data_IF_421717768832
#
_entry.id   IF_421717768832
#
_cell.length_a   1.000
_cell.length_b   1.000
_cell.length_c   1.000
_cell.angle_alpha   90.00
_cell.angle_beta   90.00
_cell.angle_gamma   90.00
#
_symmetry.space_group_name_H-M   'P 1'
#
loop_
_entity.id
_entity.type
_entity.pdbx_description
1 polymer ?
#
# COMPACT_ATOMS: atom_id res chain seq x y z
N UNK A 1 7.85 -3.98 -13.78
CA UNK A 1 8.22 -3.73 -12.02
C UNK A 1 9.22 -2.70 -11.91
N UNK A 2 10.60 -2.85 -12.12
CA UNK A 2 11.87 -1.62 -11.41
C UNK A 2 11.36 -0.64 -12.18
N UNK A 3 10.63 -0.52 -13.45
CA UNK A 3 10.35 1.08 -14.14
C UNK A 3 9.13 1.96 -13.37
N UNK A 4 8.47 0.83 -12.86
CA UNK A 4 6.94 1.42 -11.83
C UNK A 4 7.55 2.03 -10.90
N UNK A 5 8.26 0.77 -10.08
CA UNK A 5 9.12 1.56 -8.93
C UNK A 5 10.17 2.67 -8.72
N UNK A 6 10.91 2.77 -10.03
CA UNK A 6 11.24 4.24 -10.13
C UNK A 6 10.38 5.52 -10.38
N UNK A 7 9.43 5.15 -11.04
CA UNK A 7 8.32 5.87 -11.23
C UNK A 7 7.57 6.28 -9.72
N UNK A 8 7.30 5.49 -8.82
CA UNK A 8 6.74 5.62 -7.59
C UNK A 8 7.59 6.08 -6.98
N UNK A 9 8.74 6.28 -7.10
CA UNK A 9 10.13 6.91 -5.95
C UNK A 9 9.76 8.33 -6.37
N UNK A 10 10.16 8.47 -7.67
CA UNK A 10 10.23 9.90 -8.83
C UNK A 10 9.08 10.63 -7.77
N UNK A 11 7.75 9.93 -7.64
CA UNK A 11 6.41 10.57 -7.40
C UNK A 11 6.28 10.63 -5.84
N UNK A 12 6.67 9.91 -5.09
CA UNK A 12 6.77 10.35 -3.77
C UNK A 12 7.46 11.32 -3.57
N UNK A 13 8.84 12.04 -4.07
CA UNK A 13 9.33 12.90 -4.13
C UNK A 13 8.17 14.02 -4.36
N UNK A 14 8.19 14.04 -5.72
CA UNK A 14 6.68 15.39 -6.03
C UNK A 14 6.16 15.58 -5.08
N UNK A 15 5.19 14.85 -4.37
CA UNK A 15 3.71 14.59 -4.04
C UNK A 15 4.16 14.94 -1.97
N UNK A 16 5.54 14.05 -1.89
CA UNK A 16 5.90 13.95 -0.20
C UNK A 16 6.64 15.37 0.19
N UNK A 17 7.34 15.81 -0.77
CA UNK A 17 7.99 17.04 -0.24
C UNK A 17 7.05 18.30 -0.25
N UNK A 18 5.57 18.54 -0.84
CA UNK A 18 4.81 19.54 -0.09
C UNK A 18 3.76 19.01 0.73
N UNK A 19 3.89 17.99 0.83
CA UNK A 19 2.68 17.14 1.85
C UNK A 19 3.57 16.89 3.13
N UNK A 20 4.82 16.90 3.31
CA UNK A 20 5.47 17.04 4.73
C UNK A 20 5.45 18.22 5.06
N UNK A 21 4.56 19.66 4.43
CA UNK A 21 5.19 20.51 4.99
C UNK A 21 3.66 20.70 6.60
N UNK A 22 2.93 20.22 5.89
CA UNK A 22 1.43 19.74 7.12
C UNK A 22 2.10 19.07 7.90
N UNK A 23 1.23 19.58 9.74
CA UNK A 23 1.10 18.75 10.62
C UNK A 23 0.14 17.77 11.05
N UNK A 24 -0.17 17.30 11.32
CA UNK A 24 -1.38 16.36 12.33
C UNK A 24 -1.97 16.12 11.04
N UNK A 25 -3.58 16.33 11.46
CA UNK A 25 -4.55 15.66 10.98
C UNK A 25 -4.41 16.32 9.30
N UNK A 26 -3.99 17.19 9.12
CA UNK A 26 -3.78 18.10 7.87
C UNK A 26 -3.19 17.12 6.79
N UNK A 27 -1.80 16.62 7.22
CA UNK A 27 -0.95 15.81 6.46
C UNK A 27 -1.98 14.59 6.11
N UNK A 28 -2.91 14.17 7.13
CA UNK A 28 -3.76 12.85 6.48
C UNK A 28 -4.58 12.90 5.42
N UNK A 29 -5.31 14.11 5.32
CA UNK A 29 -6.89 14.62 4.73
C UNK A 29 -6.03 14.85 3.53
N UNK A 30 -4.76 15.83 3.08
CA UNK A 30 -4.04 15.81 1.78
C UNK A 30 -3.42 14.77 1.53
N UNK A 31 -2.86 13.48 1.72
CA UNK A 31 -2.66 12.46 1.17
C UNK A 31 -4.03 11.56 0.71
N UNK A 32 -5.06 11.58 1.45
CA UNK A 32 -6.56 11.03 0.47
C UNK A 32 -7.14 11.94 -0.43
N UNK A 33 -7.09 13.17 -0.38
CA UNK A 33 -7.33 13.93 -1.46
C UNK A 33 -6.51 13.76 -2.80
N UNK A 34 -5.25 13.99 -2.16
CA UNK A 34 -3.83 13.43 -4.01
C UNK A 34 -4.29 12.09 -3.85
N UNK A 35 -5.07 10.83 -2.94
CA UNK A 35 -5.06 9.92 -3.98
C UNK A 35 -6.69 9.67 -4.78
N UNK A 36 -7.43 10.75 -4.13
CA UNK A 36 -8.70 10.87 -5.03
C UNK A 36 -7.92 11.47 -6.47
N UNK A 37 -7.47 12.70 -6.69
CA UNK A 37 -7.57 13.49 -7.69
C UNK A 37 -6.60 12.59 -8.45
N UNK A 38 -5.52 12.03 -7.81
CA UNK A 38 -4.53 10.72 -8.86
C UNK A 38 -5.53 10.22 -9.26
N UNK A 39 -6.93 9.35 -8.52
CA UNK A 39 -7.47 8.25 -9.17
C UNK A 39 -8.67 8.93 -10.21
N UNK A 40 -8.72 10.01 -9.82
CA UNK A 40 -10.24 10.81 -10.90
C UNK A 40 -9.29 11.20 -12.31
N UNK A 41 -7.73 11.69 -11.72
CA UNK A 41 -7.07 11.56 -13.14
C UNK A 41 -7.17 10.23 -14.60
N UNK A 42 -6.38 9.15 -13.23
CA UNK A 42 -6.57 8.01 -14.81
C UNK A 42 -7.63 7.53 -14.92
N UNK A 43 -8.82 8.04 -14.54
CA UNK A 43 -10.22 7.41 -15.14
C UNK A 43 -10.83 8.38 -16.37
N UNK A 44 -10.17 9.36 -16.45
CA UNK A 44 -10.31 10.37 -17.66
C UNK A 44 -9.27 9.81 -18.42
N UNK A 45 -7.93 9.50 -18.24
CA UNK A 45 -6.78 9.71 -19.26
C UNK A 45 -6.91 8.27 -20.15
N UNK A 46 -7.63 8.80 -21.10
CA UNK A 46 -7.46 7.55 -22.50
C UNK A 46 -6.60 6.81 -22.62
N UNK A 47 -5.40 7.16 -22.74
CA UNK A 47 -3.57 6.37 -22.31
C UNK A 47 -3.48 5.06 -21.53
N UNK A 48 -4.58 5.20 -20.59
CA UNK A 48 -4.39 4.18 -19.50
C UNK A 48 -5.75 3.11 -19.73
N UNK A 49 -6.34 3.54 -20.37
CA UNK A 49 -7.74 2.55 -20.57
C UNK A 49 -8.83 3.23 -20.22
N UNK A 50 -8.99 5.10 -19.72
CA UNK A 50 -10.13 5.36 -19.19
C UNK A 50 -10.61 4.89 -17.95
N UNK A 51 -11.61 5.04 -17.79
CA UNK A 51 -12.40 3.94 -16.55
C UNK A 51 -12.97 3.01 -16.70
N UNK A 52 -12.20 2.38 -18.02
CA UNK A 52 -12.72 0.68 -18.54
C UNK A 52 -10.84 0.24 -17.97
N UNK A 53 -9.69 0.94 -17.84
CA UNK A 53 -8.63 0.04 -17.20
C UNK A 53 -7.49 -0.50 -18.69
N UNK A 54 -6.50 -1.27 -18.06
CA UNK A 54 -6.23 -1.80 -19.11
C UNK A 54 -6.23 -3.56 -18.65
N UNK A 55 -6.34 -4.41 -19.77
CA UNK A 55 -6.40 -5.33 -19.93
C UNK A 55 -4.89 -6.15 -20.60
N UNK A 56 -3.91 -7.25 -19.38
CA UNK A 56 -3.41 -7.71 -19.82
C UNK A 56 -3.68 -9.01 -20.07
N UNK A 57 -3.95 -9.22 -21.63
CA UNK A 57 -4.27 -10.10 -22.80
C UNK A 57 -3.43 -11.63 -22.44
N UNK A 58 -3.71 -12.56 -21.61
CA UNK A 58 -2.92 -13.93 -21.70
C UNK A 58 -2.54 -14.45 -23.17
N UNK A 59 -3.31 -14.26 -23.99
CA UNK A 59 -2.85 -14.52 -25.39
C UNK A 59 -1.68 -13.68 -26.42
N UNK A 60 -1.34 -12.77 -25.69
CA UNK A 60 -0.45 -11.83 -26.47
C UNK A 60 1.28 -12.77 -25.75
N UNK A 61 1.03 -13.38 -24.92
CA UNK A 61 2.67 -13.83 -24.31
C UNK A 61 2.83 -15.55 -23.96
N UNK A 62 3.58 -16.22 -24.64
CA UNK A 62 3.97 -17.58 -24.64
C UNK A 62 4.58 -17.81 -22.85
N UNK A 63 3.48 -18.54 -21.98
CA UNK A 63 3.99 -18.67 -20.47
C UNK A 63 5.36 -20.23 -20.49
N UNK A 64 6.00 -20.04 -20.03
CA UNK A 64 6.63 -18.97 -19.02
C UNK A 64 7.37 -18.27 -19.18
N UNK A 65 6.81 -17.36 -18.76
CA UNK A 65 7.69 -15.23 -18.74
C UNK A 65 8.36 -15.11 -17.56
N UNK A 66 9.66 -15.85 -17.28
CA UNK A 66 9.44 -15.02 -15.60
C UNK A 66 10.29 -13.29 -15.64
N UNK A 67 10.41 -13.13 -16.66
CA UNK A 67 10.69 -11.51 -16.77
C UNK A 67 9.03 -10.60 -16.28
N UNK A 68 8.14 -11.13 -17.18
CA UNK A 68 6.79 -10.36 -16.80
C UNK A 68 6.28 -10.84 -15.60
N UNK A 69 6.63 -12.31 -15.23
CA UNK A 69 6.16 -12.88 -14.22
C UNK A 69 4.57 -13.56 -14.95
N UNK A 70 4.73 -14.06 -15.84
CA UNK A 70 3.45 -14.41 -16.22
C UNK A 70 3.47 -16.04 -16.06
N UNK A 71 2.79 -16.47 -15.50
CA UNK A 71 2.86 -18.09 -14.85
C UNK A 71 1.34 -18.77 -15.65
N UNK A 72 1.42 -19.78 -15.80
CA UNK A 72 0.34 -21.01 -16.00
C UNK A 72 -0.70 -21.59 -14.87
N UNK A 73 0.29 -21.47 -14.06
CA UNK A 73 -0.18 -21.97 -12.53
C UNK A 73 0.31 -21.14 -11.35
N UNK A 74 -1.03 -20.72 -10.36
CA UNK A 74 -1.06 -19.88 -9.23
C UNK A 74 -0.05 -19.75 -8.18
N UNK A 75 0.57 -21.59 -8.13
CA UNK A 75 1.59 -21.89 -7.32
C UNK A 75 2.66 -21.47 -7.16
N UNK A 76 3.23 -20.62 -8.63
CA UNK A 76 4.39 -20.21 -9.08
C UNK A 76 4.13 -18.23 -8.39
N UNK A 77 2.76 -17.82 -8.30
CA UNK A 77 2.63 -16.57 -7.83
C UNK A 77 2.90 -16.49 -6.18
N UNK A 78 2.17 -17.32 -5.33
CA UNK A 78 2.07 -17.70 -4.26
C UNK A 78 3.73 -17.79 -3.94
N UNK A 79 5.22 -18.41 -4.27
CA UNK A 79 6.33 -18.14 -4.00
C UNK A 79 6.71 -16.76 -4.37
N UNK A 80 6.65 -16.32 -5.12
CA UNK A 80 6.86 -14.84 -5.76
C UNK A 80 6.28 -14.03 -4.37
N UNK A 81 5.43 -14.05 -3.84
CA UNK A 81 4.97 -12.79 -3.16
C UNK A 81 5.65 -13.69 -1.52
N UNK A 82 5.70 -14.55 -1.46
CA UNK A 82 6.08 -15.19 -0.27
C UNK A 82 7.57 -14.40 0.14
N UNK A 83 8.40 -14.57 -1.44
CA UNK A 83 9.81 -14.07 -1.39
C UNK A 83 9.75 -12.78 -1.23
N UNK A 84 8.84 -11.96 -1.63
CA UNK A 84 8.93 -10.24 -1.30
C UNK A 84 8.29 -9.92 -0.26
N UNK A 85 7.03 -10.93 0.95
CA UNK A 85 7.31 -11.00 1.95
C UNK A 85 8.64 -11.12 2.73
N UNK A 86 9.22 -12.24 2.82
CA UNK A 86 10.25 -12.49 3.53
C UNK A 86 11.28 -11.14 3.23
N UNK A 87 11.50 -10.88 1.98
CA UNK A 87 12.32 -9.70 1.68
C UNK A 87 12.42 -8.23 2.46
N UNK A 88 10.55 -7.85 2.60
CA UNK A 88 10.18 -6.89 3.20
C UNK A 88 10.85 -7.18 4.48
N UNK A 89 10.21 -8.36 5.25
CA UNK A 89 10.75 -8.39 6.98
C UNK A 89 11.98 -8.00 7.23
N UNK A 90 12.69 -8.86 6.17
CA UNK A 90 14.65 -8.87 6.33
C UNK A 90 14.84 -7.04 6.23
N UNK A 91 14.60 -6.21 5.12
CA UNK A 91 14.32 -5.08 5.17
C UNK A 91 14.39 -4.41 6.59
N UNK A 92 12.90 -4.12 6.73
CA UNK A 92 12.29 -3.65 7.80
C UNK A 92 13.21 -3.92 8.95
N UNK A 93 13.48 -5.36 9.40
CA UNK A 93 14.47 -5.57 10.63
C UNK A 93 15.83 -4.74 10.45
N UNK A 94 16.58 -5.00 9.31
CA UNK A 94 17.13 -4.34 8.82
C UNK A 94 17.56 -2.65 9.22
N UNK A 95 16.24 -2.30 8.45
CA UNK A 95 16.03 -0.35 8.31
C UNK A 95 15.71 -0.11 9.89
N UNK A 96 15.21 -0.76 10.63
CA UNK A 96 15.00 -0.40 12.39
C UNK A 96 16.07 0.08 12.70
N UNK A 97 17.55 -0.88 12.52
CA UNK A 97 18.96 -0.85 13.19
C UNK A 97 19.78 0.24 12.64
N UNK A 98 19.10 0.88 11.41
CA UNK A 98 19.80 1.93 10.43
C UNK A 98 19.53 3.49 11.05
N UNK A 99 20.25 4.33 10.86
CA UNK A 99 20.41 6.50 11.31
C UNK A 99 19.16 6.78 11.17
N UNK A 100 18.57 6.49 9.79
CA UNK A 100 17.28 7.01 9.32
C UNK A 100 16.24 6.15 10.21
N UNK A 101 16.07 4.95 10.55
CA UNK A 101 15.20 4.50 11.91
C UNK A 101 15.13 4.77 12.90
N UNK A 102 16.38 5.38 12.95
CA UNK A 102 16.70 5.44 14.75
C UNK A 102 16.56 7.19 15.03
N UNK A 103 16.48 7.61 14.00
CA UNK A 103 15.91 9.46 13.54
C UNK A 103 14.47 9.57 13.54
N UNK A 104 14.06 8.52 12.56
CA UNK A 104 12.28 8.35 12.50
C UNK A 104 11.48 7.98 14.11
N UNK A 105 12.48 7.53 14.71
CA UNK A 105 11.87 6.62 16.40
C UNK A 105 11.82 8.26 17.51
N UNK A 106 12.76 9.22 17.02
CA UNK A 106 13.04 10.57 18.06
C UNK A 106 11.92 11.33 17.02
N UNK A 107 11.80 11.62 15.93
CA UNK A 107 10.96 12.30 15.86
C UNK A 107 9.44 11.68 15.67
N UNK A 108 8.94 10.33 15.87
CA UNK A 108 7.73 10.03 16.57
C UNK A 108 7.34 10.78 17.86
N UNK A 109 9.05 10.35 18.72
CA UNK A 109 8.06 10.83 20.01
C UNK A 109 8.18 12.58 20.20
N UNK A 110 9.03 13.43 19.52
CA UNK A 110 8.43 14.94 19.84
C UNK A 110 9.45 15.50 18.34
N UNK A 111 9.08 15.41 17.37
CA UNK A 111 9.37 16.42 15.52
C UNK A 111 10.12 17.54 16.55
N UNK A 112 9.70 18.44 17.18
CA UNK A 112 10.14 19.72 17.45
C UNK A 112 11.53 19.36 18.07
N UNK A 113 11.55 18.72 19.47
CA UNK A 113 12.66 18.15 19.88
C UNK A 113 13.82 17.79 18.85
N UNK A 114 13.57 16.84 17.85
CA UNK A 114 14.11 15.98 16.63
C UNK A 114 15.19 17.31 16.64
N UNK A 115 13.94 17.85 15.66
CA UNK A 115 14.54 18.98 15.09
C UNK A 115 15.56 20.62 16.12
N UNK A 116 15.43 20.41 16.88
CA UNK A 116 16.26 20.61 17.76
C UNK A 116 17.69 20.22 18.21
N UNK A 117 17.59 18.82 18.21
CA UNK A 117 18.75 18.20 18.16
C UNK A 117 19.71 18.16 16.79
N UNK A 118 19.70 18.74 15.70
CA UNK A 118 20.33 18.90 14.25
C UNK A 118 19.70 17.83 13.53
N UNK A 119 18.20 16.98 13.86
CA UNK A 119 17.86 16.26 12.89
C UNK A 119 16.84 16.95 11.89
N UNK A 120 17.31 16.83 10.31
CA UNK A 120 16.82 17.33 9.23
C UNK A 120 15.18 16.16 9.50
N UNK A 121 14.34 16.67 9.79
CA UNK A 121 12.79 15.87 9.93
C UNK A 121 12.25 15.55 8.49
N UNK A 122 12.40 17.03 8.30
CA UNK A 122 11.50 16.96 6.63
C UNK A 122 12.35 16.01 5.43
N UNK A 123 13.75 16.12 5.34
CA UNK A 123 14.23 15.10 4.44
C UNK A 123 14.43 13.77 5.07
N UNK A 124 14.15 13.09 6.39
CA UNK A 124 14.02 12.35 7.17
C UNK A 124 12.81 11.50 6.52
N UNK A 125 11.82 12.26 6.58
CA UNK A 125 9.90 11.70 6.23
C UNK A 125 10.13 11.50 4.69
N UNK A 126 10.76 12.43 4.15
CA UNK A 126 10.51 12.13 2.44
C UNK A 126 11.83 11.15 1.86
N UNK A 127 12.71 10.75 2.53
CA UNK A 127 13.49 9.29 2.06
C UNK A 127 12.93 8.03 2.62
N UNK A 128 12.04 8.47 3.84
CA UNK A 128 11.37 6.83 4.79
C UNK A 128 10.32 6.97 3.55
N UNK A 129 9.31 8.08 3.13
CA UNK A 129 8.28 7.78 2.10
C UNK A 129 8.69 7.30 0.66
N UNK A 130 9.55 7.62 0.44
CA UNK A 130 10.21 7.14 -1.01
C UNK A 130 10.81 5.52 -1.13
N UNK A 131 11.21 5.43 0.02
CA UNK A 131 11.54 3.77 0.37
C UNK A 131 10.24 2.87 0.80
N UNK A 132 9.27 3.24 1.28
CA UNK A 132 7.70 2.61 1.43
C UNK A 132 6.99 2.86 0.65
N UNK A 133 7.02 3.46 -0.59
CA UNK A 133 6.73 3.74 -1.87
C UNK A 133 7.37 2.59 -2.78
N UNK A 134 8.65 2.54 -2.69
CA UNK A 134 9.48 1.39 -3.49
C UNK A 134 8.71 0.21 -2.60
N UNK A 135 8.58 -0.43 -1.85
CA UNK A 135 7.97 -1.45 -1.17
C UNK A 135 6.60 -1.97 -1.59
N UNK A 136 5.50 -0.26 -1.77
CA UNK A 136 4.37 -0.73 -2.00
C UNK A 136 4.08 -0.41 -3.44
N UNK A 137 5.00 -0.22 -4.16
CA UNK A 137 4.88 -0.38 -5.64
C UNK A 137 5.25 -1.52 -5.98
N UNK A 138 6.56 -2.05 -6.05
CA UNK A 138 6.81 -3.63 -6.24
C UNK A 138 5.73 -4.67 -5.75
N UNK A 139 5.23 -4.54 -4.56
CA UNK A 139 4.01 -5.32 -4.22
C UNK A 139 2.65 -4.94 -5.13
N UNK A 140 2.26 -3.70 -5.85
CA UNK A 140 1.27 -3.06 -6.34
C UNK A 140 1.36 -3.62 -7.84
N UNK A 141 2.53 -3.43 -8.34
CA UNK A 141 3.18 -3.96 -9.62
C UNK A 141 2.49 -5.87 -9.46
N UNK A 142 3.00 -6.23 -8.93
CA UNK A 142 2.87 -8.00 -8.61
C UNK A 142 1.29 -8.12 -8.66
N UNK A 143 0.81 -7.68 -7.93
CA UNK A 143 -0.60 -7.36 -8.08
C UNK A 143 -1.34 -7.08 -9.14
N UNK A 144 -0.77 -6.20 -9.70
CA UNK A 144 -1.36 -5.84 -11.30
C UNK A 144 -1.22 -6.88 -12.33
N UNK A 145 -0.31 -7.28 -12.02
CA UNK A 145 0.09 -8.97 -12.76
C UNK A 145 -0.64 -10.14 -12.62
N UNK A 146 -1.02 -10.17 -11.85
CA UNK A 146 -1.81 -11.35 -10.93
C UNK A 146 -2.97 -11.11 -11.41
N UNK A 147 -3.73 -10.25 -11.48
CA UNK A 147 -5.07 -9.83 -11.57
C UNK A 147 -5.68 -10.00 -12.95
N UNK A 148 -4.17 -9.38 -13.94
CA UNK A 148 -4.53 -9.33 -15.21
C UNK A 148 -4.94 -8.01 -15.91
N UNK A 149 -5.93 -7.53 -15.05
CA UNK A 149 -6.87 -6.24 -14.90
C UNK A 149 -6.06 -4.59 -14.25
N UNK A 150 -6.21 -3.69 -14.84
CA UNK A 150 -5.68 -2.66 -14.35
C UNK A 150 -6.79 -1.73 -14.30
N UNK A 151 -7.79 -1.96 -13.35
CA UNK A 151 -9.09 -0.99 -13.41
C UNK A 151 -8.54 -0.08 -12.29
N UNK A 152 -8.31 1.46 -12.40
CA UNK A 152 -8.41 2.43 -11.57
C UNK A 152 -9.19 2.47 -10.62
N UNK A 153 -10.72 2.06 -10.27
CA UNK A 153 -11.60 2.14 -9.30
C UNK A 153 -11.21 0.81 -8.05
N UNK A 154 -10.73 -0.48 -8.67
CA UNK A 154 -10.47 -1.73 -8.25
C UNK A 154 -9.03 -1.24 -7.19
N UNK A 155 -7.83 -0.89 -8.38
CA UNK A 155 -6.45 -0.52 -7.99
C UNK A 155 -6.48 0.76 -7.42
N UNK A 156 -6.82 1.40 -7.45
CA UNK A 156 -6.33 2.92 -6.93
C UNK A 156 -7.85 3.45 -5.51
N UNK A 157 -7.98 1.82 -5.24
CA UNK A 157 -8.94 2.17 -4.23
C UNK A 157 -8.96 2.73 -2.66
N UNK A 158 -9.65 3.95 -2.02
CA UNK A 158 -9.55 4.16 -1.24
C UNK A 158 -9.60 3.05 0.19
N UNK A 159 -10.83 2.11 -0.18
CA UNK A 159 -11.03 0.87 0.82
C UNK A 159 -9.84 0.22 1.05
N UNK A 160 -9.02 0.23 0.09
CA UNK A 160 -7.73 -0.81 -0.49
C UNK A 160 -6.46 0.17 0.76
N UNK A 161 -6.41 0.96 0.62
CA UNK A 161 -5.86 1.82 1.48
C UNK A 161 -5.98 2.35 3.06
N UNK A 162 -7.57 2.30 3.19
CA UNK A 162 -7.67 2.35 4.54
C UNK A 162 -7.53 0.63 5.23
N UNK A 163 -7.49 -0.49 4.28
CA UNK A 163 -7.79 -1.61 4.67
C UNK A 163 -6.37 -1.86 5.04
N UNK A 164 -5.25 -1.34 4.12
CA UNK A 164 -4.00 -1.55 4.51
C UNK A 164 -3.31 -0.61 5.90
N UNK A 165 -3.66 0.39 6.13
CA UNK A 165 -3.58 1.36 7.35
C UNK A 165 -4.02 0.74 8.45
N UNK A 166 -5.46 0.13 8.47
CA UNK A 166 -6.16 -0.61 9.35
C UNK A 166 -5.10 -2.13 10.00
N UNK A 167 -4.96 -2.83 8.75
CA UNK A 167 -4.19 -3.69 8.98
C UNK A 167 -2.73 -3.52 10.29
N UNK A 168 -2.03 -2.33 9.40
CA UNK A 168 -1.12 -2.33 10.64
C UNK A 168 -1.30 -1.35 11.92
N UNK A 169 -2.46 -0.93 11.99
CA UNK A 169 -2.95 -0.14 13.53
C UNK A 169 -3.43 -1.19 14.03
N UNK A 170 -4.77 -1.73 13.96
CA UNK A 170 -4.80 -2.96 14.93
C UNK A 170 -3.92 -4.05 15.33
N UNK A 171 -2.98 -4.43 14.57
CA UNK A 171 -1.86 -5.06 14.97
C UNK A 171 -0.45 -4.49 15.39
N UNK A 172 -0.81 -3.26 15.59
CA UNK A 172 -0.01 -2.03 16.24
C UNK A 172 1.56 -1.48 15.11
N UNK A 173 1.21 -0.03 14.99
CA UNK A 173 2.24 0.72 14.66
C UNK A 173 3.43 0.76 15.27
N UNK A 174 4.08 0.53 15.93
CA UNK A 174 5.47 0.10 16.30
C UNK A 174 6.06 -0.93 16.57
N UNK A 175 5.44 -2.09 15.99
CA UNK A 175 6.30 -3.29 15.78
C UNK A 175 6.19 -3.84 14.65
N UNK A 176 7.28 -4.86 14.43
CA UNK A 176 7.30 -5.60 13.35
C UNK A 176 6.62 -6.41 12.88
N UNK A 177 5.94 -7.22 14.29
CA UNK A 177 4.84 -8.34 13.84
C UNK A 177 3.74 -8.04 13.67
N UNK A 178 3.26 -5.88 13.65
CA UNK A 178 1.54 -5.87 13.81
C UNK A 178 1.09 -5.84 13.18
N UNK A 179 1.60 -5.34 11.94
CA UNK A 179 0.84 -5.53 10.48
C UNK A 179 0.87 -6.84 10.08
N UNK A 180 1.50 -8.08 10.33
CA UNK A 180 1.80 -9.27 10.16
C UNK A 180 0.22 -10.21 10.87
N UNK A 181 0.09 -9.71 12.35
CA UNK A 181 -0.71 -9.88 13.17
C UNK A 181 -2.17 -9.99 12.48
N UNK A 182 -1.93 -8.34 12.08
CA UNK A 182 -3.27 -7.40 11.87
C UNK A 182 -3.77 -7.92 10.36
N UNK A 183 -3.27 -8.32 9.62
CA UNK A 183 -3.64 -8.83 8.21
C UNK A 183 -3.82 -10.61 8.60
N UNK A 184 -3.42 -10.97 9.04
CA UNK A 184 -4.20 -12.38 9.73
C UNK A 184 -4.87 -12.44 10.27
N UNK A 185 -5.58 -11.63 10.96
CA UNK A 185 -6.59 -11.35 11.95
C UNK A 185 -7.61 -10.77 10.33
N UNK A 186 -7.83 -9.85 10.23
CA UNK A 186 -8.86 -8.72 9.81
C UNK A 186 -8.83 -9.66 7.83
N UNK A 187 -7.98 -9.88 7.24
CA UNK A 187 -8.38 -10.75 5.70
C UNK A 187 -9.24 -12.17 6.17
N UNK A 188 -9.40 -12.87 7.15
CA UNK A 188 -10.27 -13.53 7.11
C UNK A 188 -11.33 -13.28 7.41
N UNK A 189 -11.50 -12.13 8.85
CA UNK A 189 -12.66 -11.69 8.67
C UNK A 189 -13.27 -11.07 8.19
N UNK A 190 -12.99 -10.09 7.21
CA UNK A 190 -13.20 -9.82 6.16
C UNK A 190 -13.64 -10.48 4.76
N UNK A 191 -13.02 -11.63 4.70
CA UNK A 191 -13.58 -12.73 4.06
C UNK A 191 -14.93 -13.37 4.76
N UNK A 192 -14.85 -13.51 5.70
CA UNK A 192 -15.73 -14.59 6.21
C UNK A 192 -16.90 -13.73 6.04
N UNK A 193 -16.86 -12.46 6.47
CA UNK A 193 -18.13 -11.42 6.39
C UNK A 193 -18.81 -11.18 5.83
N UNK A 194 -17.57 -11.18 4.40
CA UNK A 194 -18.34 -11.05 2.87
C UNK A 194 -18.94 -11.84 2.57
N UNK A 195 -18.62 -13.13 2.30
CA UNK A 195 -18.70 -14.72 2.39
C UNK A 195 -21.04 -14.75 3.06
N UNK A 196 -20.56 -14.35 3.88
CA UNK A 196 -21.86 -14.87 5.40
C UNK A 196 -22.64 -13.45 4.80
N UNK A 197 -22.39 -12.03 4.93
CA UNK A 197 -23.42 -11.17 4.95
C UNK A 197 -23.53 -10.76 3.18
N UNK A 198 -22.74 -10.80 2.41
CA UNK A 198 -22.81 -10.18 1.16
C UNK A 198 -23.70 -11.68 0.11
N UNK A 199 -23.27 -12.54 0.57
CA UNK A 199 -23.72 -13.88 -0.20
C UNK A 199 -25.13 -14.41 0.27
N UNK A 200 -25.41 -14.16 1.44
CA UNK A 200 -26.87 -14.82 1.89
C UNK A 200 -28.15 -13.54 1.88
N UNK A 201 -27.41 -11.88 2.17
CA UNK A 201 -29.06 -10.75 2.54
C UNK A 201 -28.97 -9.88 1.41
N UNK A 202 -27.83 -10.09 0.55
CA UNK A 202 -27.98 -9.15 -0.39
C UNK A 202 -27.76 -7.64 0.09
N UNK A 203 -27.35 -7.44 0.89
CA UNK A 203 -26.87 -6.11 1.81
C UNK A 203 -25.70 -6.18 1.64
N UNK A 204 -24.92 -5.52 0.36
CA UNK A 204 -23.53 -5.11 -0.05
C UNK A 204 -23.86 -3.33 1.02
N UNK A 205 -22.31 -3.19 1.90
CA UNK A 205 -22.41 -2.17 2.48
C UNK A 205 -22.60 -2.56 4.40
N UNK A 206 -23.38 -3.42 4.93
CA UNK A 206 -23.29 -3.62 6.21
C UNK A 206 -22.52 -4.46 7.02
N UNK A 207 -21.38 -4.99 6.37
CA UNK A 207 -20.37 -5.78 5.89
C UNK A 207 -18.99 -4.41 6.40
N UNK A 208 -19.46 -3.88 5.89
CA UNK A 208 -18.17 -2.60 6.29
C UNK A 208 -18.66 -1.57 7.64
N UNK A 209 -19.74 -1.43 7.58
CA UNK A 209 -20.66 -0.89 8.71
C UNK A 209 -19.90 -1.95 10.34
N UNK A 210 -20.56 -3.10 10.28
CA UNK A 210 -19.75 -4.11 11.21
C UNK A 210 -18.35 -4.25 11.33
N UNK A 211 -17.90 -4.11 10.42
CA UNK A 211 -15.75 -4.08 10.14
C UNK A 211 -15.89 -3.01 11.03
N UNK A 212 -15.89 -2.08 10.26
CA UNK A 212 -15.87 -0.42 11.40
C UNK A 212 -16.02 -0.40 12.89
N UNK A 213 -17.16 -0.53 13.05
CA UNK A 213 -17.75 -1.21 14.53
C UNK A 213 -16.39 -1.90 15.03
N UNK A 214 -16.12 -3.65 15.14
CA UNK A 214 -15.12 -4.41 15.24
C UNK A 214 -13.97 -3.39 15.91
N UNK A 215 -13.77 -2.82 15.03
CA UNK A 215 -12.13 -1.63 14.68
C UNK A 215 -12.17 -0.64 16.13
N UNK A 216 -13.66 0.26 16.18
CA UNK A 216 -13.91 1.02 16.96
C UNK A 216 -13.86 0.52 18.61
N UNK A 217 -14.39 -0.59 18.57
CA UNK A 217 -14.59 -1.35 20.05
C UNK A 217 -12.90 -2.23 20.43
#
# INVERSE_FOLDING_TARGET
MPIGMCFAVIWSFIIGYPLFRLKGHYFAIATIATSLVLKDLFEVWDFVGAARGLEISPIKYIPPDFLRLIFKQDVYYYYVILGFFFLGILYVNWFRRSRLGFQLRSIKDNEDVAQSLGINVHWAKVKTYAIATAFVSLVGSFHACYIKNIEPEDTMSLDLSILIALMAMLGGAGSLWGPIIGAGILIPCKSYLKEWLGAQVGLVGIDLIIYAVIIMV
#
